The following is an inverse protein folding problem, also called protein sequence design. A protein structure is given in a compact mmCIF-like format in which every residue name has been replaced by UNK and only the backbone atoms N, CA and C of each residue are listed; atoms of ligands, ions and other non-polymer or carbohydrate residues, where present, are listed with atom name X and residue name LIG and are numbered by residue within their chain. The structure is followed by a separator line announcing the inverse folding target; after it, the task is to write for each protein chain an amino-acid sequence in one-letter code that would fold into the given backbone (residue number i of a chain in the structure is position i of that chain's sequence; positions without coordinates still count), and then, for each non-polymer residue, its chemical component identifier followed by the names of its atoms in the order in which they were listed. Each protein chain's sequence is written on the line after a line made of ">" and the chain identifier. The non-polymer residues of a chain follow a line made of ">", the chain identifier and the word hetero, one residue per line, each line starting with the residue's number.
data_IF_193035230955
#
_entry.id   IF_193035230955
#
_cell.length_a   1.000
_cell.length_b   1.000
_cell.length_c   1.000
_cell.angle_alpha   90.00
_cell.angle_beta   90.00
_cell.angle_gamma   90.00
#
_symmetry.space_group_name_H-M   'P 1'
#
loop_
_entity.id
_entity.type
_entity.pdbx_description
1 polymer ?
#
# COMPACT_ATOMS: atom_id res chain seq x y z
N UNK A 1 -5.93 -2.06 5.09
CA UNK A 1 -5.00 -1.76 5.35
C UNK A 1 -5.05 -0.86 6.37
N UNK A 2 -4.08 -0.82 7.78
CA UNK A 2 -3.12 0.35 8.46
C UNK A 2 -4.39 1.37 9.45
N UNK A 3 -3.95 1.35 10.79
CA UNK A 3 -4.92 2.01 11.83
C UNK A 3 -5.02 3.48 12.11
N UNK A 4 -3.98 4.36 10.64
CA UNK A 4 -3.58 5.35 10.20
C UNK A 4 -3.77 5.83 9.37
N UNK A 5 -4.27 7.31 8.85
CA UNK A 5 -3.90 7.69 7.86
C UNK A 5 -3.06 7.40 7.01
N UNK A 6 -3.86 7.15 5.28
CA UNK A 6 -2.78 7.22 4.23
C UNK A 6 -1.77 8.36 4.13
N UNK A 7 -0.50 7.88 4.03
CA UNK A 7 0.84 8.97 3.50
C UNK A 7 0.32 10.34 2.81
N UNK A 8 0.12 9.83 1.18
CA UNK A 8 0.02 10.79 0.33
C UNK A 8 -1.14 11.85 0.83
N UNK A 9 -2.11 11.47 1.60
CA UNK A 9 -3.64 12.54 1.67
C UNK A 9 -4.18 12.90 2.62
N UNK A 10 -3.73 11.41 3.74
CA UNK A 10 -4.05 11.84 5.33
C UNK A 10 -5.55 11.56 5.57
N UNK A 11 -5.65 10.14 4.63
CA UNK A 11 -7.26 9.99 4.38
C UNK A 11 -7.12 8.23 4.40
N UNK A 12 -8.41 7.94 5.21
CA UNK A 12 -9.04 6.26 4.79
C UNK A 12 -9.42 6.16 3.91
N UNK A 13 -9.11 4.94 3.31
CA UNK A 13 -9.65 4.57 1.82
C UNK A 13 -10.71 3.63 1.95
N UNK A 14 -11.75 2.95 1.42
CA UNK A 14 -12.36 2.14 1.56
C UNK A 14 -11.96 0.86 0.42
N UNK A 15 -12.00 -0.56 2.00
CA UNK A 15 -11.60 -1.74 0.90
C UNK A 15 -11.95 -2.01 -0.35
N UNK A 16 -13.48 -0.96 -0.80
CA UNK A 16 -13.76 -1.48 -1.93
C UNK A 16 -12.70 -0.81 -3.35
N UNK A 17 -12.17 0.15 -2.76
CA UNK A 17 -11.32 0.93 -3.63
C UNK A 17 -9.97 0.39 -4.44
N UNK A 18 -9.96 0.26 -5.13
CA UNK A 18 -8.65 -0.48 -6.04
C UNK A 18 -7.31 0.64 -5.62
N UNK A 19 -6.85 0.76 -4.03
CA UNK A 19 -6.00 1.31 -3.81
C UNK A 19 -4.63 0.45 -3.36
N UNK A 20 -3.34 0.89 -3.46
CA UNK A 20 -2.19 0.05 -2.75
C UNK A 20 -0.92 1.04 -1.67
N UNK A 21 -0.23 0.00 -1.44
CA UNK A 21 0.83 0.67 -0.20
C UNK A 21 2.09 0.07 -1.32
N UNK A 22 2.96 0.87 -1.57
CA UNK A 22 4.47 0.33 -2.03
C UNK A 22 5.46 -0.14 -0.75
N UNK A 23 6.36 -0.91 -0.74
CA UNK A 23 7.31 -0.71 0.04
C UNK A 23 8.28 0.16 0.10
N UNK A 24 8.55 1.10 0.52
CA UNK A 24 9.28 2.16 0.97
C UNK A 24 10.17 2.79 -0.27
N UNK A 25 11.19 1.33 -1.14
CA UNK A 25 11.86 2.17 -2.15
C UNK A 25 10.89 2.22 -3.63
N UNK A 26 9.95 1.39 -3.40
CA UNK A 26 9.22 1.84 -4.78
C UNK A 26 7.85 2.89 -4.98
N UNK A 27 7.48 2.86 -3.06
CA UNK A 27 6.65 4.19 -2.62
C UNK A 27 8.08 5.48 -3.28
N UNK A 28 8.92 5.50 -3.82
CA UNK A 28 10.10 6.57 -3.73
C UNK A 28 9.62 7.85 -3.01
N UNK A 29 9.78 7.80 -1.63
CA UNK A 29 9.36 8.61 -1.26
C UNK A 29 8.04 10.12 -1.51
N UNK A 30 7.12 9.49 -1.63
CA UNK A 30 5.87 10.06 -1.96
C UNK A 30 6.09 10.08 -3.72
N UNK A 31 6.71 9.77 -4.12
CA UNK A 31 6.97 10.46 -5.82
C UNK A 31 6.08 9.39 -6.61
N UNK A 32 5.53 8.41 -6.27
CA UNK A 32 4.52 7.51 -6.56
C UNK A 32 3.31 8.18 -6.02
N UNK A 33 2.62 9.10 -5.31
CA UNK A 33 1.39 9.33 -4.38
C UNK A 33 0.45 9.57 -5.69
N UNK A 34 -0.77 9.05 -5.74
CA UNK A 34 -1.69 9.13 -6.55
C UNK A 34 -1.92 8.94 -8.40
N UNK A 35 0.04 8.15 -8.34
CA UNK A 35 -0.11 7.54 -9.86
C UNK A 35 -0.53 6.15 -9.54
N UNK A 36 -1.20 5.60 -10.80
CA UNK A 36 -1.83 4.60 -10.65
C UNK A 36 -0.73 3.40 -11.29
N UNK A 37 -1.13 2.45 -10.64
CA UNK A 37 0.03 1.28 -11.13
C UNK A 37 -1.11 0.10 -12.14
N UNK A 38 -1.00 -0.74 -12.89
CA UNK A 38 -1.07 -1.59 -13.05
C UNK A 38 -1.04 -3.04 -12.02
N UNK A 39 -2.01 -3.68 -11.64
CA UNK A 39 -1.23 -5.02 -10.73
C UNK A 39 -1.88 -5.87 -11.79
N UNK A 40 -0.99 -7.09 -12.06
CA UNK A 40 -1.59 -8.29 -12.72
C UNK A 40 -1.75 -9.36 -11.70
N UNK A 41 -2.49 -10.03 -11.27
CA UNK A 41 -3.16 -11.41 -11.20
C UNK A 41 -3.77 -12.38 -11.45
N UNK A 42 -3.54 -13.76 -11.71
CA UNK A 42 -4.55 -14.72 -11.85
C UNK A 42 -5.38 -14.32 -13.18
N UNK A 43 -4.03 -13.80 -14.35
CA UNK A 43 -4.90 -13.17 -15.76
C UNK A 43 -6.15 -12.72 -15.61
N UNK A 44 -5.89 -11.76 -14.56
CA UNK A 44 -6.87 -10.50 -14.37
C UNK A 44 -5.54 -9.28 -14.91
N UNK A 45 -6.08 -8.29 -14.34
CA UNK A 45 -5.70 -6.62 -14.20
C UNK A 45 -6.70 -5.91 -13.64
N UNK A 46 -5.60 -4.86 -12.60
CA UNK A 46 -6.78 -3.99 -11.99
C UNK A 46 -5.34 -2.88 -11.93
N UNK A 47 -6.62 -1.49 -12.68
CA UNK A 47 -5.53 -0.33 -12.20
C UNK A 47 -5.81 0.00 -10.76
N UNK A 48 -4.81 0.32 -10.07
CA UNK A 48 -4.76 0.92 -8.52
C UNK A 48 -4.02 2.36 -8.16
N UNK A 49 -4.89 3.15 -7.32
CA UNK A 49 -4.07 4.06 -6.81
C UNK A 49 -2.99 4.21 -5.83
N UNK A 50 -1.55 4.46 -5.60
CA UNK A 50 -0.82 4.20 -4.65
C UNK A 50 -1.17 5.54 -4.17
N UNK A 51 -1.55 4.96 -2.83
CA UNK A 51 -1.60 5.98 -1.51
C UNK A 51 -1.23 5.79 -0.33
N UNK A 52 -0.40 5.19 -0.63
CA UNK A 52 0.56 4.55 0.98
C UNK A 52 1.93 4.44 0.56
N UNK A 53 2.76 4.35 1.64
CA UNK A 53 4.24 3.23 2.15
C UNK A 53 3.67 2.58 2.94
N UNK A 54 4.38 1.20 2.25
CA UNK A 54 4.60 -0.28 3.14
C UNK A 54 5.89 -0.12 3.99
N UNK A 55 6.00 0.14 5.20
CA UNK A 55 7.63 0.92 5.69
C UNK A 55 8.16 -0.13 5.73
N UNK A 56 9.78 -0.50 5.05
CA UNK A 56 10.11 -1.18 4.81
C UNK A 56 11.64 -1.05 5.40
N UNK A 57 11.31 0.13 6.39
CA UNK A 57 12.70 0.59 7.07
C UNK A 57 12.54 0.80 8.94
N UNK A 58 11.64 0.61 9.02
CA UNK A 58 10.98 0.15 11.12
C UNK A 58 9.80 -0.70 11.09
N UNK A 59 9.42 -0.73 12.16
CA UNK A 59 8.46 -1.82 12.76
C UNK A 59 8.73 -1.84 14.14
N UNK A 60 8.35 -3.49 14.39
CA UNK A 60 8.32 -3.94 15.97
C UNK A 60 8.02 -2.90 17.18
N UNK A 61 7.38 -2.14 16.71
CA UNK A 61 7.19 -1.54 17.90
C UNK A 61 5.89 -0.61 18.33
N UNK A 62 5.41 0.26 19.19
CA UNK A 62 3.89 0.06 19.12
C UNK A 62 3.38 1.07 18.33
N UNK A 63 4.25 1.98 17.52
CA UNK A 63 3.51 2.81 16.60
C UNK A 63 3.00 1.43 14.39
N UNK A 64 3.83 1.04 14.91
CA UNK A 64 3.54 -0.22 13.94
C UNK A 64 2.67 -1.73 14.38
N UNK A 65 2.21 -1.65 15.69
CA UNK A 65 1.54 -2.26 16.37
C UNK A 65 2.24 -3.44 16.88
N UNK A 66 3.25 -3.77 16.76
CA UNK A 66 4.16 -4.91 17.13
C UNK A 66 4.31 -5.53 15.52
N UNK A 67 4.26 -5.02 14.65
CA UNK A 67 4.20 -5.54 13.35
C UNK A 67 5.68 -5.78 12.52
N UNK A 68 6.56 -6.84 12.22
CA UNK A 68 7.79 -6.65 11.99
C UNK A 68 7.71 -5.29 10.76
N UNK A 69 8.83 -4.74 9.97
CA UNK A 69 8.88 -3.83 8.84
C UNK A 69 8.58 -4.51 7.34
N UNK A 70 8.46 -4.13 6.45
CA UNK A 70 7.56 -4.07 5.37
C UNK A 70 8.82 -5.10 4.32
N UNK A 71 9.18 -6.07 3.67
CA UNK A 71 9.62 -6.59 2.80
C UNK A 71 9.60 -5.76 1.71
N UNK A 72 10.93 -5.35 1.05
CA UNK A 72 11.40 -4.43 0.00
C UNK A 72 10.80 -4.79 -1.31
N UNK A 73 9.47 -5.93 -1.46
CA UNK A 73 9.60 -6.44 -2.76
C UNK A 73 8.01 -6.10 -2.59
N UNK A 74 7.17 -5.49 -2.17
CA UNK A 74 5.60 -5.81 -1.50
C UNK A 74 4.50 -4.48 -2.46
N UNK A 75 3.60 -5.23 -2.83
CA UNK A 75 2.62 -4.32 -3.02
C UNK A 75 1.59 -4.77 -2.25
N UNK A 76 1.34 -4.05 -0.88
CA UNK A 76 0.07 -3.87 0.03
C UNK A 76 -1.53 -3.81 -0.94
N UNK A 77 -2.06 -4.18 -0.74
CA UNK A 77 -3.35 -3.92 -2.24
C UNK A 77 -4.77 -4.00 -0.84
N UNK A 78 -6.07 -2.92 -1.28
CA UNK A 78 -7.14 -3.01 -0.45
C UNK A 78 -7.52 -4.91 -0.92
N UNK A 79 -8.72 -4.64 -0.06
CA UNK A 79 -10.06 -5.76 -0.36
C UNK A 79 -9.75 -6.12 -1.78
N UNK A 80 -10.37 -5.54 -2.27
CA UNK A 80 -10.84 -5.23 -4.05
C UNK A 80 -10.03 -6.24 -4.25
N UNK A 81 -8.77 -6.78 -4.53
CA UNK A 81 -8.00 -7.46 -4.86
C UNK A 81 -8.22 -8.70 -4.83
N UNK A 82 -8.97 -8.89 -3.57
CA UNK A 82 -9.39 -10.39 -3.23
C UNK A 82 -10.13 -11.26 -4.16
N UNK A 83 -10.74 -10.38 -5.37
CA UNK A 83 -11.25 -10.73 -6.34
C UNK A 83 -10.53 -11.29 -7.54
N UNK A 84 -9.77 -10.79 -7.76
CA UNK A 84 -8.81 -11.20 -8.19
C UNK A 84 -8.00 -12.87 -8.63
#
# INVERSE_FOLDING_TARGET
>A
MVESPSKCDGKYHSDKTPVVALSTGWFAKMGRCHKNITVHANGRSVKAMVVNDCDSTMGCDSDYGYQPPCPNNIVDASEEFGKL
#
